data_IF_290736683981
#
_entry.id   IF_290736683981
#
_cell.length_a   1.000
_cell.length_b   1.000
_cell.length_c   1.000
_cell.angle_alpha   90.00
_cell.angle_beta   90.00
_cell.angle_gamma   90.00
#
_symmetry.space_group_name_H-M   'P 1'
#
loop_
_entity.id
_entity.type
_entity.pdbx_description
1 polymer ?
#
# COMPACT_ATOMS: atom_id res chain seq x y z
N UNK A 1 -17.80 -26.92 -11.34
CA UNK A 1 -17.12 -26.10 -11.29
C UNK A 1 -16.26 -25.70 -10.43
N UNK A 2 -14.92 -25.00 -10.76
CA UNK A 2 -13.22 -25.35 -10.16
C UNK A 2 -13.58 -23.74 -9.55
N UNK A 3 -13.72 -23.50 -8.13
CA UNK A 3 -13.72 -22.47 -7.87
C UNK A 3 -12.13 -22.59 -7.78
N UNK A 4 -11.40 -20.80 -8.12
CA UNK A 4 -9.65 -21.06 -7.68
C UNK A 4 -9.68 -20.11 -7.11
N UNK A 5 -8.79 -20.36 -5.61
CA UNK A 5 -8.48 -19.21 -4.57
C UNK A 5 -7.49 -18.33 -4.73
N UNK A 6 -7.37 -16.99 -4.88
CA UNK A 6 -5.98 -16.19 -5.14
C UNK A 6 -5.93 -15.42 -4.43
N UNK A 7 -5.03 -14.87 -3.46
CA UNK A 7 -5.12 -13.42 -3.11
C UNK A 7 -4.17 -12.49 -3.64
N UNK A 8 -4.94 -11.29 -3.74
CA UNK A 8 -4.19 -9.99 -4.17
C UNK A 8 -4.72 -9.08 -3.29
N UNK A 9 -3.23 -8.34 -3.79
CA UNK A 9 -3.17 -6.88 -3.30
C UNK A 9 -4.46 -5.93 -3.16
N UNK A 10 -4.47 -5.14 -2.24
CA UNK A 10 -5.62 -4.05 -2.44
C UNK A 10 -5.34 -3.28 -3.80
N UNK A 11 -4.48 -2.66 -4.03
CA UNK A 11 -3.82 -2.28 -5.84
C UNK A 11 -4.28 -3.19 -6.65
N UNK A 12 -3.73 -4.66 -6.82
CA UNK A 12 -3.87 -5.82 -7.50
C UNK A 12 -5.96 -5.63 -7.91
N UNK A 13 -6.46 -5.58 -6.54
CA UNK A 13 -8.08 -5.14 -6.72
C UNK A 13 -8.50 -4.36 -7.49
N UNK A 14 -7.85 -3.33 -7.06
CA UNK A 14 -8.40 -2.03 -7.67
C UNK A 14 -7.92 -1.41 -9.22
N UNK A 15 -6.95 -2.32 -9.81
CA UNK A 15 -7.13 -2.30 -11.14
C UNK A 15 -7.92 -3.10 -11.95
N UNK A 16 -7.72 -4.57 -10.95
CA UNK A 16 -8.88 -5.81 -11.81
C UNK A 16 -10.32 -4.99 -11.63
N UNK A 17 -10.65 -4.20 -10.69
CA UNK A 17 -12.16 -3.49 -11.26
C UNK A 17 -12.08 -2.60 -11.75
N UNK A 18 -11.36 -1.75 -11.98
CA UNK A 18 -10.50 -0.66 -13.52
C UNK A 18 -10.72 -1.51 -14.54
N UNK A 19 -10.10 -2.47 -14.84
CA UNK A 19 -10.15 -3.46 -16.12
C UNK A 19 -11.47 -3.75 -16.17
N UNK A 20 -12.13 -4.27 -15.61
CA UNK A 20 -13.77 -5.08 -15.60
C UNK A 20 -14.71 -3.81 -15.95
N UNK A 21 -14.46 -2.55 -16.02
CA UNK A 21 -15.24 -1.05 -15.94
C UNK A 21 -16.75 -1.42 -16.26
N UNK A 22 -17.10 -2.13 -14.41
CA UNK A 22 -18.66 -2.38 -13.69
C UNK A 22 -19.35 -2.89 -14.30
N UNK A 23 -18.72 -4.32 -15.04
CA UNK A 23 -19.16 -5.61 -15.33
C UNK A 23 -19.26 -6.16 -13.80
N UNK A 24 -20.34 -7.03 -13.85
CA UNK A 24 -20.43 -7.92 -12.14
C UNK A 24 -18.71 -8.72 -11.93
N UNK A 25 -18.76 -8.42 -10.87
CA UNK A 25 -17.06 -8.75 -10.35
C UNK A 25 -17.14 -10.68 -10.10
N UNK A 26 -16.49 -11.31 -11.26
CA UNK A 26 -16.79 -12.61 -10.59
C UNK A 26 -15.37 -13.00 -9.23
N UNK A 27 -14.87 -12.06 -8.69
CA UNK A 27 -14.04 -11.80 -7.47
C UNK A 27 -15.32 -11.73 -6.32
N UNK A 28 -14.92 -12.79 -5.09
CA UNK A 28 -16.30 -12.42 -4.25
C UNK A 28 -14.82 -12.93 -2.97
N UNK A 29 -14.78 -12.18 -2.17
CA UNK A 29 -13.93 -11.67 -1.01
C UNK A 29 -14.33 -13.31 -0.32
N UNK A 30 -13.82 -14.13 -0.09
CA UNK A 30 -13.52 -15.33 0.53
C UNK A 30 -14.23 -15.39 2.30
N UNK A 31 -14.19 -14.64 2.51
CA UNK A 31 -14.58 -14.09 4.47
C UNK A 31 -15.28 -13.07 4.18
N UNK A 32 -16.46 -13.52 4.33
CA UNK A 32 -17.17 -12.88 5.59
C UNK A 32 -16.57 -12.61 7.22
N UNK A 33 -15.46 -12.63 7.39
CA UNK A 33 -15.12 -12.98 8.50
C UNK A 33 -15.03 -11.57 9.01
N UNK A 34 -16.17 -11.48 9.89
CA UNK A 34 -16.53 -9.91 10.68
C UNK A 34 -16.00 -10.14 12.09
N UNK A 35 -15.63 -11.26 12.53
CA UNK A 35 -15.42 -11.44 13.88
C UNK A 35 -13.65 -11.66 14.04
N UNK A 36 -13.16 -12.12 13.02
CA UNK A 36 -11.58 -11.88 12.70
C UNK A 36 -10.60 -11.00 13.33
N UNK A 37 -10.09 -11.27 14.43
CA UNK A 37 -9.08 -10.72 14.27
C UNK A 37 -7.68 -10.74 13.41
N UNK A 38 -8.04 -8.31 13.07
CA UNK A 38 -6.68 -8.89 11.66
C UNK A 38 -5.57 -9.02 12.03
N UNK A 39 -5.03 -9.90 11.01
CA UNK A 39 -3.01 -10.20 10.74
C UNK A 39 -2.61 -9.26 10.83
N UNK A 40 -1.22 -9.32 11.82
CA UNK A 40 -0.47 -7.88 12.18
C UNK A 40 -0.21 -7.54 10.63
N UNK A 41 0.27 -6.38 10.66
CA UNK A 41 1.02 -5.71 9.20
C UNK A 41 1.97 -5.27 9.94
N UNK A 42 2.98 -6.51 9.46
CA UNK A 42 4.24 -6.46 9.79
C UNK A 42 5.51 -5.57 8.81
N UNK A 43 6.26 -4.09 9.41
CA UNK A 43 6.25 -3.01 8.00
C UNK A 43 7.90 -3.56 7.91
N UNK A 44 8.09 -4.05 6.85
CA UNK A 44 9.88 -4.20 6.60
C UNK A 44 11.08 -3.55 7.31
N UNK A 45 11.86 -4.10 7.67
CA UNK A 45 13.11 -3.17 7.98
C UNK A 45 14.64 -3.38 7.87
N UNK A 46 15.29 -2.15 7.59
CA UNK A 46 16.58 -2.82 6.82
C UNK A 46 17.59 -3.98 7.81
N UNK A 47 17.36 -4.83 7.26
CA UNK A 47 18.26 -5.93 7.84
C UNK A 47 17.31 -6.99 8.55
N UNK A 48 16.67 -7.08 8.29
CA UNK A 48 15.32 -7.83 9.10
C UNK A 48 14.70 -8.66 8.68
N UNK A 49 14.38 -10.15 8.76
CA UNK A 49 13.61 -10.98 8.13
C UNK A 49 11.91 -11.09 8.46
N UNK A 50 11.14 -11.20 7.47
CA UNK A 50 9.81 -11.24 7.87
C UNK A 50 9.45 -12.58 7.20
N UNK A 51 8.69 -13.33 7.96
CA UNK A 51 7.97 -14.72 7.54
C UNK A 51 6.85 -14.12 6.52
N UNK A 52 6.65 -15.15 5.53
CA UNK A 52 5.66 -15.22 4.46
C UNK A 52 4.56 -16.13 5.10
N UNK A 53 3.31 -15.72 4.66
CA UNK A 53 2.26 -16.10 5.41
C UNK A 53 1.41 -15.72 4.28
N UNK A 54 0.14 -16.63 4.10
CA UNK A 54 -1.25 -15.83 3.10
C UNK A 54 -1.59 -15.08 2.73
N UNK A 55 -1.28 -14.23 4.31
CA UNK A 55 -1.87 -13.08 4.36
C UNK A 55 -1.23 -11.98 3.79
N UNK A 56 0.11 -11.71 3.57
CA UNK A 56 1.14 -10.89 3.43
C UNK A 56 2.11 -11.57 2.30
N UNK A 57 2.16 -12.16 1.93
CA UNK A 57 2.50 -13.00 0.33
C UNK A 57 2.91 -11.96 -0.75
N UNK A 58 1.46 -11.57 -0.77
CA UNK A 58 1.45 -10.69 -2.22
C UNK A 58 2.04 -9.27 -1.25
N UNK A 59 1.53 -8.56 -0.62
CA UNK A 59 2.50 -7.48 -0.14
C UNK A 59 3.79 -7.34 -0.50
N UNK A 60 4.63 -8.57 0.20
CA UNK A 60 6.17 -8.94 0.32
C UNK A 60 6.25 -9.24 -1.12
N UNK A 61 6.17 -10.02 -2.00
CA UNK A 61 6.19 -10.31 -3.04
C UNK A 61 5.91 -8.68 -3.70
N UNK A 62 5.00 -7.63 -4.31
CA UNK A 62 5.03 -6.52 -4.76
C UNK A 62 6.22 -5.69 -3.85
N UNK A 63 6.63 -5.64 -3.16
CA UNK A 63 7.81 -5.04 -2.40
C UNK A 63 9.08 -5.32 -2.61
N UNK A 64 8.85 -6.66 -2.87
CA UNK A 64 10.54 -7.16 -3.27
C UNK A 64 10.80 -6.66 -4.49
N UNK A 65 9.61 -6.73 -6.12
CA UNK A 65 9.87 -6.67 -7.54
C UNK A 65 10.05 -4.99 -7.60
N UNK A 66 8.74 -4.39 -6.74
CA UNK A 66 8.76 -2.75 -6.57
C UNK A 66 10.44 -2.09 -6.44
N UNK A 67 10.43 -2.23 -5.31
CA UNK A 67 11.69 -1.83 -4.38
C UNK A 67 13.12 -2.22 -4.11
N UNK A 68 13.02 -3.69 -3.92
CA UNK A 68 14.45 -4.09 -4.25
C UNK A 68 14.86 -5.27 -5.32
N UNK A 69 14.35 -4.81 -6.56
CA UNK A 69 14.80 -5.20 -7.79
C UNK A 69 14.89 -6.79 -8.32
N UNK A 70 14.05 -7.47 -7.03
CA UNK A 70 14.37 -8.70 -6.85
C UNK A 70 13.28 -9.57 -8.02
N UNK A 71 13.43 -10.56 -8.59
CA UNK A 71 12.68 -11.00 -9.57
C UNK A 71 11.29 -12.31 -8.23
N UNK A 72 10.37 -11.84 -8.04
CA UNK A 72 9.56 -12.53 -6.88
C UNK A 72 8.11 -12.99 -8.02
N UNK A 73 7.88 -14.21 -7.53
CA UNK A 73 6.75 -14.89 -8.32
C UNK A 73 5.68 -15.64 -7.18
N UNK A 74 4.42 -15.80 -6.98
CA UNK A 74 3.85 -16.85 -6.49
C UNK A 74 3.75 -18.04 -7.07
N UNK A 75 3.88 -19.06 -6.67
CA UNK A 75 3.38 -20.08 -7.74
C UNK A 75 2.68 -21.32 -6.13
N UNK A 76 1.43 -21.88 -6.64
CA UNK A 76 0.76 -22.81 -5.45
C UNK A 76 1.29 -22.40 -4.03
N UNK A 77 0.74 -20.96 -3.90
CA UNK A 77 0.49 -20.09 -2.48
C UNK A 77 2.11 -19.96 -1.90
N UNK A 78 3.39 -20.51 -2.95
CA UNK A 78 4.05 -20.18 -2.05
C UNK A 78 5.03 -19.13 -2.81
N UNK A 79 6.10 -18.52 -2.25
CA UNK A 79 6.71 -17.34 -2.56
C UNK A 79 7.87 -17.49 -3.26
N UNK A 80 8.52 -17.33 -4.44
CA UNK A 80 9.59 -17.74 -4.96
C UNK A 80 10.06 -16.22 -5.05
N UNK A 81 11.38 -16.47 -4.70
CA UNK A 81 12.34 -15.07 -4.95
C UNK A 81 13.50 -15.34 -5.79
N UNK A 82 14.11 -14.82 -6.83
CA UNK A 82 14.86 -14.87 -7.49
C UNK A 82 15.27 -16.83 -8.46
N UNK A 83 14.51 -17.53 -8.75
CA UNK A 83 13.78 -18.88 -8.89
C UNK A 83 13.79 -19.65 -7.80
N UNK A 84 13.81 -19.01 -6.34
CA UNK A 84 14.13 -20.15 -5.33
C UNK A 84 12.48 -20.00 -4.11
N UNK A 85 12.20 -20.88 -3.88
CA UNK A 85 11.07 -21.07 -2.84
C UNK A 85 11.71 -20.38 -1.66
N UNK A 86 10.80 -19.39 -0.73
CA UNK A 86 11.02 -18.58 0.15
C UNK A 86 10.41 -18.56 1.23
N UNK A 87 10.19 -19.19 2.58
CA UNK A 87 9.47 -18.87 3.29
C UNK A 87 9.94 -17.74 4.59
N UNK A 88 10.52 -16.83 4.20
CA UNK A 88 11.06 -15.84 4.48
C UNK A 88 11.79 -14.69 4.04
N UNK A 89 11.45 -12.89 3.82
CA UNK A 89 12.02 -12.11 3.40
C UNK A 89 13.06 -11.18 3.85
N UNK A 90 13.73 -10.80 2.91
CA UNK A 90 14.58 -9.97 3.77
C UNK A 90 14.89 -8.50 2.87
N UNK A 91 14.91 -7.50 3.41
CA UNK A 91 15.19 -6.14 2.82
C UNK A 91 16.45 -5.73 3.29
N UNK A 92 16.70 -4.59 2.01
CA UNK A 92 17.79 -3.88 2.06
C UNK A 92 18.34 -2.58 2.70
N UNK A 93 16.27 -2.21 2.57
CA UNK A 93 15.87 -0.56 2.75
C UNK A 93 14.97 -0.82 3.96
N UNK A 94 14.50 0.25 4.91
CA UNK A 94 13.83 0.73 5.99
C UNK A 94 12.44 1.02 5.19
N UNK A 95 11.19 0.80 5.57
CA UNK A 95 9.93 0.84 4.59
C UNK A 95 8.87 1.63 5.59
N UNK A 96 7.75 2.13 5.75
CA UNK A 96 7.01 2.56 5.84
C UNK A 96 5.31 2.35 5.47
N UNK A 97 4.45 2.76 6.49
CA UNK A 97 3.29 2.32 5.89
C UNK A 97 2.83 4.01 6.33
N UNK A 98 2.08 4.70 4.74
CA UNK A 98 1.94 5.83 5.00
C UNK A 98 0.28 5.71 5.12
N UNK A 99 -0.56 6.02 5.35
CA UNK A 99 -1.80 6.62 5.93
C UNK A 99 -2.09 8.23 5.24
N UNK A 100 -3.22 8.38 4.66
CA UNK A 100 -3.99 9.75 4.03
C UNK A 100 -5.28 9.83 5.11
N UNK A 101 -5.36 11.28 5.47
CA UNK A 101 -6.69 11.32 5.98
C UNK A 101 -8.15 11.62 5.35
N UNK A 102 -7.57 11.63 3.60
CA UNK A 102 -8.81 10.88 3.08
C UNK A 102 -9.31 9.96 2.68
N UNK A 103 -10.39 9.59 3.09
CA UNK A 103 -10.89 8.26 3.23
C UNK A 103 -11.89 7.77 2.03
N UNK A 104 -12.27 8.91 1.22
CA UNK A 104 -13.18 8.30 -0.08
C UNK A 104 -12.22 8.50 -1.04
N UNK A 105 -11.15 9.01 -1.33
CA UNK A 105 -9.80 9.03 -2.58
C UNK A 105 -8.46 9.10 -2.07
N UNK A 106 -8.72 7.75 -1.17
CA UNK A 106 -7.02 7.55 -0.87
C UNK A 106 -6.17 6.76 -1.87
N UNK A 107 -5.12 7.44 -2.05
CA UNK A 107 -3.90 7.39 -2.61
C UNK A 107 -2.80 7.10 -1.45
N UNK A 108 -2.62 6.11 -0.82
CA UNK A 108 -1.95 6.01 0.32
C UNK A 108 -1.18 4.28 0.32
N UNK A 109 -0.82 3.85 1.34
CA UNK A 109 -0.45 2.47 1.27
C UNK A 109 -1.05 1.33 1.77
N UNK A 110 -2.52 2.04 1.40
CA UNK A 110 -3.66 0.78 1.51
C UNK A 110 -3.69 0.56 -0.12
N UNK A 111 -3.27 1.37 -1.11
CA UNK A 111 -3.21 1.13 -2.38
C UNK A 111 -1.58 0.52 -3.09
N UNK A 112 -1.11 0.96 -2.92
CA UNK A 112 0.12 0.75 -3.20
C UNK A 112 0.98 0.24 -2.51
N UNK A 113 1.07 -0.36 -1.36
CA UNK A 113 1.95 -0.94 -0.14
C UNK A 113 2.63 -0.34 0.32
N UNK A 114 3.75 -0.68 0.84
CA UNK A 114 5.06 -0.25 1.52
C UNK A 114 5.74 0.57 0.69
N UNK A 115 5.89 1.94 1.55
CA UNK A 115 6.85 3.00 0.91
C UNK A 115 8.62 2.86 1.50
N UNK A 116 9.67 2.98 0.10
CA UNK A 116 10.53 2.71 1.17
C UNK A 116 11.27 4.35 1.58
N UNK A 117 11.89 4.17 2.33
CA UNK A 117 12.55 5.05 2.72
C UNK A 117 13.38 6.68 2.00
N UNK A 118 13.50 5.85 1.33
CA UNK A 118 14.35 6.54 0.15
C UNK A 118 13.14 7.39 -1.12
N UNK A 119 12.02 6.77 -1.05
CA UNK A 119 10.99 7.96 -1.79
C UNK A 119 10.26 8.97 -0.70
N UNK A 120 11.01 8.94 0.78
CA UNK A 120 10.89 10.07 1.54
C UNK A 120 11.23 11.50 1.20
N UNK A 121 10.68 12.13 1.05
CA UNK A 121 11.12 14.07 0.39
C UNK A 121 11.46 14.46 2.04
N UNK A 122 10.13 14.01 2.64
CA UNK A 122 10.77 15.29 4.09
C UNK A 122 9.22 15.35 4.70
N UNK A 123 9.18 16.02 5.82
CA UNK A 123 8.25 15.93 6.77
C UNK A 123 7.98 17.68 6.33
N UNK A 124 6.83 17.57 6.73
CA UNK A 124 5.92 18.97 6.20
C UNK A 124 6.00 19.65 7.33
N UNK A 125 6.76 20.84 7.85
CA UNK A 125 7.27 21.75 8.97
C UNK A 125 6.58 22.69 9.34
N UNK A 126 6.13 23.77 7.79
CA UNK A 126 5.35 24.71 7.95
C UNK A 126 4.53 25.46 6.81
N UNK A 127 3.20 25.83 7.44
CA UNK A 127 2.32 26.76 6.24
C UNK A 127 2.73 27.71 6.02
N UNK A 128 3.39 27.95 4.57
CA UNK A 128 4.17 28.89 4.61
C UNK A 128 2.42 30.16 4.20
N UNK A 129 1.74 29.22 3.13
CA UNK A 129 0.84 30.24 2.55
C UNK A 129 -0.54 29.14 2.46
N UNK A 130 -1.62 29.76 3.35
CA UNK A 130 -3.06 28.62 2.59
C UNK A 130 -4.14 29.69 1.83
N UNK A 131 -4.55 29.21 0.84
CA UNK A 131 -5.57 29.41 -0.20
C UNK A 131 -6.68 28.10 -0.53
N UNK A 132 -7.52 28.76 -0.60
CA UNK A 132 -9.01 27.70 -1.38
C UNK A 132 -9.37 27.49 -2.89
N UNK A 133 -9.51 26.13 -2.97
CA UNK A 133 -8.90 26.13 -4.75
C UNK A 133 -10.02 26.89 -5.72
N UNK A 134 -10.96 27.22 -5.10
CA UNK A 134 -12.35 27.72 -5.87
C UNK A 134 -12.43 29.48 -5.85
N UNK A 135 -11.52 30.11 -5.28
CA UNK A 135 -11.84 31.50 -5.00
C UNK A 135 -10.79 32.39 -5.95
N UNK A 136 -11.49 33.71 -6.31
CA UNK A 136 -10.43 34.01 -7.39
C UNK A 136 -9.23 34.45 -7.00
N UNK A 137 -8.30 35.50 -7.84
CA UNK A 137 -6.93 35.99 -7.76
C UNK A 137 -6.67 36.42 -6.06
N UNK A 138 -7.96 37.10 -5.79
CA UNK A 138 -7.63 38.04 -4.12
C UNK A 138 -8.46 37.47 -3.32
N UNK A 139 -9.40 36.60 -3.25
CA UNK A 139 -10.03 35.94 -2.37
C UNK A 139 -9.56 34.66 -1.55
N UNK A 140 -9.76 34.11 -0.38
CA UNK A 140 -9.81 32.54 -0.38
C UNK A 140 -8.39 32.12 0.42
N UNK A 141 -7.77 33.36 0.86
CA UNK A 141 -6.51 33.22 1.18
C UNK A 141 -6.59 33.04 3.16
N UNK A 142 -6.12 31.95 3.67
CA UNK A 142 -6.24 30.91 5.15
C UNK A 142 -5.35 31.89 5.88
N UNK A 143 -5.45 33.33 5.91
CA UNK A 143 -5.01 33.92 7.07
C UNK A 143 -4.13 33.44 8.28
N UNK A 144 -5.14 32.54 9.04
CA UNK A 144 -5.07 32.11 10.23
C UNK A 144 -4.85 30.65 10.14
N UNK A 145 -3.94 30.40 9.13
CA UNK A 145 -2.84 28.94 8.67
C UNK A 145 -1.47 29.82 8.40
N UNK A 146 -1.34 30.83 7.79
CA UNK A 146 0.03 31.77 8.07
C UNK A 146 0.62 31.49 8.97
N UNK A 147 2.15 30.89 8.13
CA UNK A 147 3.43 30.31 9.30
C UNK A 147 3.22 29.63 10.22
N UNK A 148 2.26 28.88 10.29
CA UNK A 148 1.87 27.96 11.61
C UNK A 148 2.36 26.45 11.19
N UNK A 149 3.26 26.04 12.07
CA UNK A 149 4.02 24.61 12.01
C UNK A 149 2.65 23.98 12.04
N UNK A 150 3.08 22.80 10.96
CA UNK A 150 2.55 21.36 10.89
C UNK A 150 2.83 20.36 12.11
N UNK A 151 1.78 20.06 13.36
CA UNK A 151 1.78 19.37 14.37
C UNK A 151 1.57 17.86 13.95
#
# INVERSE_FOLDING_TARGET
DSTHVRSFSRYEYYLLEQAMNGKESFVQPLSNREDAEPNPLIVPGKGKFIRVYPWNITLLRNTLVMHEGKQAEIKNDTLYVDGKPTQHCYFTKDYYWMGSNNTVNFSDSRLFGFVPQDHIIGKASIIWFSKEKETGLFDGYGWNRFFRTVK
#
